data_IF_360311204069
#
_entry.id   IF_360311204069
#
_cell.length_a   1.000
_cell.length_b   1.000
_cell.length_c   1.000
_cell.angle_alpha   90.00
_cell.angle_beta   90.00
_cell.angle_gamma   90.00
#
_symmetry.space_group_name_H-M   'P 1'
#
loop_
_entity.id
_entity.type
_entity.pdbx_description
1 polymer ?
#
# COMPACT_ATOMS: atom_id res chain seq x y z
N UNK A 1 -32.07 -42.23 -33.02
CA UNK A 1 -32.46 -41.02 -32.71
C UNK A 1 -33.32 -40.45 -33.49
N UNK A 2 -34.22 -39.81 -33.06
CA UNK A 2 -35.43 -39.70 -33.88
C UNK A 2 -35.10 -38.04 -34.38
N UNK A 3 -34.10 -37.62 -35.13
CA UNK A 3 -34.24 -36.40 -35.28
C UNK A 3 -35.49 -34.97 -35.97
N UNK A 4 -35.94 -34.69 -35.25
CA UNK A 4 -36.81 -33.77 -35.39
C UNK A 4 -36.52 -32.81 -36.70
N UNK A 5 -37.04 -32.64 -37.48
CA UNK A 5 -36.88 -31.41 -38.15
C UNK A 5 -37.10 -29.99 -38.33
N UNK A 6 -36.23 -29.19 -39.02
CA UNK A 6 -36.85 -27.54 -38.23
C UNK A 6 -37.84 -26.85 -38.53
N UNK A 7 -38.92 -26.73 -37.53
CA UNK A 7 -40.35 -26.39 -38.10
C UNK A 7 -41.20 -25.88 -36.66
N UNK A 8 -42.44 -25.96 -37.05
CA UNK A 8 -43.54 -25.18 -35.55
C UNK A 8 -43.93 -26.19 -35.14
N UNK A 9 -43.43 -26.53 -33.73
CA UNK A 9 -43.73 -27.56 -33.05
C UNK A 9 -44.77 -26.72 -31.68
N UNK A 10 -45.46 -27.20 -30.92
CA UNK A 10 -46.07 -27.01 -29.93
C UNK A 10 -44.69 -26.51 -28.99
N UNK A 11 -44.90 -25.81 -28.53
CA UNK A 11 -44.04 -25.21 -27.08
C UNK A 11 -44.06 -26.07 -25.42
N UNK A 12 -43.41 -27.18 -25.51
CA UNK A 12 -43.09 -27.73 -23.77
C UNK A 12 -43.48 -27.31 -22.78
N UNK A 13 -43.09 -25.83 -22.94
CA UNK A 13 -42.91 -24.79 -21.67
C UNK A 13 -44.82 -24.16 -21.51
N UNK A 14 -45.20 -24.40 -22.68
CA UNK A 14 -46.36 -23.85 -22.92
C UNK A 14 -47.56 -24.81 -23.62
N UNK A 15 -48.61 -25.16 -23.49
CA UNK A 15 -49.34 -25.90 -24.68
C UNK A 15 -50.19 -24.98 -25.09
N UNK A 16 -50.51 -23.68 -24.71
CA UNK A 16 -51.32 -22.93 -25.70
C UNK A 16 -50.51 -22.15 -26.65
N UNK A 17 -49.20 -22.42 -26.90
CA UNK A 17 -48.22 -21.40 -27.63
C UNK A 17 -47.55 -22.60 -28.79
N UNK A 18 -46.60 -22.00 -29.68
CA UNK A 18 -46.17 -22.94 -30.66
C UNK A 18 -44.38 -21.95 -30.66
N UNK A 19 -43.79 -22.49 -31.16
CA UNK A 19 -42.62 -22.24 -30.97
C UNK A 19 -41.17 -22.79 -32.26
N UNK A 20 -41.00 -21.84 -33.36
CA UNK A 20 -39.51 -22.67 -34.26
C UNK A 20 -38.96 -23.01 -33.47
N UNK A 21 -38.07 -24.55 -33.94
CA UNK A 21 -37.43 -25.65 -33.78
C UNK A 21 -36.39 -25.48 -35.01
N UNK A 22 -34.72 -25.46 -35.05
CA UNK A 22 -34.06 -24.80 -36.25
C UNK A 22 -33.34 -26.47 -36.20
N UNK A 23 -33.71 -27.34 -35.40
CA UNK A 23 -32.85 -28.77 -35.34
C UNK A 23 -32.02 -28.62 -34.41
N UNK A 24 -31.81 -27.98 -33.75
CA UNK A 24 -31.13 -28.10 -32.23
C UNK A 24 -31.43 -26.92 -30.90
N UNK A 25 -32.10 -26.04 -31.02
CA UNK A 25 -32.74 -25.16 -30.10
C UNK A 25 -34.00 -24.27 -30.58
N UNK A 26 -34.46 -23.93 -29.65
CA UNK A 26 -35.88 -23.01 -29.80
C UNK A 26 -35.48 -21.61 -30.05
N UNK A 27 -36.07 -21.13 -31.26
CA UNK A 27 -36.30 -19.57 -31.58
C UNK A 27 -36.65 -18.87 -31.59
N UNK A 28 -37.13 -17.73 -31.04
CA UNK A 28 -38.31 -16.75 -31.64
C UNK A 28 -38.98 -17.02 -30.50
N UNK A 29 -40.23 -15.93 -31.03
CA UNK A 29 -41.23 -15.77 -29.75
C UNK A 29 -42.00 -16.78 -29.85
N UNK A 30 -42.69 -17.21 -28.59
CA UNK A 30 -43.83 -18.29 -28.78
C UNK A 30 -45.24 -17.50 -29.63
N UNK A 31 -46.01 -18.08 -30.29
CA UNK A 31 -47.16 -17.71 -31.01
C UNK A 31 -47.93 -18.62 -30.62
N UNK A 32 -49.34 -17.94 -30.23
CA UNK A 32 -50.51 -18.84 -30.22
C UNK A 32 -50.54 -20.03 -31.21
N UNK A 33 -50.97 -21.48 -30.41
CA UNK A 33 -51.11 -22.62 -31.09
C UNK A 33 -52.28 -22.77 -32.23
N UNK A 34 -53.00 -21.79 -31.97
CA UNK A 34 -54.26 -21.18 -33.04
C UNK A 34 -54.12 -20.87 -34.08
N UNK A 35 -52.82 -20.04 -34.19
CA UNK A 35 -52.50 -18.71 -35.34
C UNK A 35 -51.62 -19.64 -36.87
N UNK A 36 -51.53 -18.88 -37.98
CA UNK A 36 -51.32 -19.62 -38.85
C UNK A 36 -49.29 -18.81 -38.61
N UNK A 37 -48.51 -19.38 -38.34
CA UNK A 37 -46.93 -19.28 -38.10
C UNK A 37 -46.50 -18.75 -39.12
N UNK A 38 -45.68 -17.71 -38.73
CA UNK A 38 -45.22 -16.53 -40.30
C UNK A 38 -43.82 -17.63 -40.67
N UNK A 39 -43.74 -17.49 -41.58
CA UNK A 39 -42.69 -18.19 -42.62
C UNK A 39 -40.96 -18.49 -41.91
N UNK A 40 -41.10 -16.78 -41.62
CA UNK A 40 -39.57 -17.28 -40.99
C UNK A 40 -39.68 -16.62 -39.54
N UNK A 41 -38.85 -17.52 -38.56
CA UNK A 41 -38.78 -16.72 -37.06
C UNK A 41 -38.09 -15.23 -36.49
N UNK A 42 -39.11 -14.43 -36.04
CA UNK A 42 -38.04 -13.22 -35.53
C UNK A 42 -37.31 -13.54 -34.61
N UNK A 43 -36.38 -13.18 -34.67
CA UNK A 43 -34.68 -13.45 -34.44
C UNK A 43 -35.06 -12.44 -32.87
N UNK A 44 -34.62 -13.09 -31.65
CA UNK A 44 -34.85 -12.41 -30.08
C UNK A 44 -33.99 -11.30 -30.44
N UNK A 45 -34.27 -9.79 -30.10
CA UNK A 45 -32.72 -8.65 -29.91
C UNK A 45 -32.09 -9.17 -28.93
N UNK A 46 -30.98 -8.98 -28.90
CA UNK A 46 -30.54 -9.38 -27.39
C UNK A 46 -31.05 -8.04 -26.22
N UNK A 47 -31.19 -8.03 -25.13
CA UNK A 47 -32.00 -7.62 -24.25
C UNK A 47 -30.82 -6.09 -23.62
N UNK A 48 -30.93 -5.18 -23.89
CA UNK A 48 -29.74 -4.28 -23.31
C UNK A 48 -29.32 -4.78 -21.97
N UNK A 49 -27.98 -5.08 -21.92
CA UNK A 49 -27.38 -5.44 -20.12
C UNK A 49 -28.01 -4.17 -19.22
N UNK A 50 -28.48 -4.70 -17.68
CA UNK A 50 -29.07 -3.97 -17.52
C UNK A 50 -27.72 -2.81 -16.86
N UNK A 51 -28.37 -1.78 -17.04
CA UNK A 51 -26.97 -0.46 -16.29
C UNK A 51 -26.93 -0.40 -14.87
N UNK A 52 -25.16 -0.82 -14.86
CA UNK A 52 -25.29 -0.43 -13.32
C UNK A 52 -25.58 0.91 -12.32
N UNK A 53 -26.40 0.31 -11.61
CA UNK A 53 -26.67 1.61 -10.12
C UNK A 53 -25.59 2.50 -10.31
N UNK A 54 -26.00 3.67 -10.98
CA UNK A 54 -24.85 4.52 -10.19
C UNK A 54 -24.81 4.83 -8.88
N UNK A 55 -23.98 4.61 -8.01
CA UNK A 55 -23.95 4.61 -6.47
C UNK A 55 -24.13 5.44 -6.07
N UNK A 56 -25.02 6.51 -5.49
CA UNK A 56 -25.07 7.76 -5.14
C UNK A 56 -23.97 8.34 -3.78
N UNK A 57 -23.19 7.65 -3.56
CA UNK A 57 -22.17 7.53 -2.83
C UNK A 57 -20.97 7.76 -2.72
N UNK A 58 -20.63 8.35 -3.92
CA UNK A 58 -19.14 8.94 -4.76
C UNK A 58 -19.08 10.15 -4.06
N UNK A 59 -18.71 9.85 -3.18
CA UNK A 59 -18.23 11.36 -2.59
C UNK A 59 -17.34 12.21 -3.58
N UNK A 60 -17.07 13.10 -4.58
CA UNK A 60 -16.17 13.57 -5.19
C UNK A 60 -15.22 14.06 -4.41
N UNK A 61 -14.14 13.16 -4.39
CA UNK A 61 -12.99 14.32 -4.43
C UNK A 61 -12.71 15.02 -4.92
N UNK A 62 -12.11 16.54 -4.45
CA UNK A 62 -11.52 17.59 -5.39
C UNK A 62 -10.82 17.12 -6.74
N UNK A 63 -10.99 17.75 -7.56
CA UNK A 63 -10.22 17.18 -8.92
C UNK A 63 -8.45 17.49 -8.62
N UNK A 64 -7.85 16.41 -8.47
CA UNK A 64 -6.20 16.59 -8.61
C UNK A 64 -6.41 16.98 -9.81
N UNK A 65 -5.08 18.19 -9.63
CA UNK A 65 -4.42 18.67 -11.12
C UNK A 65 -3.54 18.03 -11.66
N UNK A 66 -3.27 16.79 -11.11
CA UNK A 66 -2.65 15.60 -11.74
C UNK A 66 -3.20 14.47 -12.59
N UNK A 67 -4.66 14.32 -12.34
CA UNK A 67 -5.79 13.70 -12.74
C UNK A 67 -6.54 14.07 -14.24
N UNK A 68 -6.36 15.62 -14.26
CA UNK A 68 -6.81 16.05 -14.93
C UNK A 68 -8.26 16.94 -15.23
N UNK A 69 -8.80 15.73 -16.67
CA UNK A 69 -9.97 15.82 -17.07
C UNK A 69 -11.10 14.55 -16.51
N UNK A 70 -9.62 13.41 -16.33
CA UNK A 70 -9.94 12.14 -16.69
C UNK A 70 -10.68 11.04 -14.89
N UNK A 71 -10.97 10.49 -14.89
CA UNK A 71 -12.12 10.09 -13.79
C UNK A 71 -10.87 9.63 -13.00
N UNK A 72 -11.49 9.39 -12.05
CA UNK A 72 -10.38 9.22 -10.69
C UNK A 72 -9.83 7.68 -10.41
N UNK A 73 -8.80 7.52 -10.21
CA UNK A 73 -7.74 6.39 -10.59
C UNK A 73 -8.99 5.04 -9.79
N UNK A 74 -8.80 3.83 -10.12
CA UNK A 74 -10.13 2.80 -9.66
C UNK A 74 -9.41 1.80 -9.92
N UNK A 75 -9.63 1.33 -8.50
CA UNK A 75 -8.64 -0.11 -7.57
C UNK A 75 -10.03 -1.09 -8.28
N UNK A 76 -9.53 -2.67 -9.20
CA UNK A 76 -10.26 -3.90 -9.30
C UNK A 76 -10.10 -4.25 -8.38
N UNK A 77 -10.81 -4.81 -7.66
CA UNK A 77 -10.88 -5.93 -6.02
C UNK A 77 -10.78 -7.10 -7.23
N UNK A 78 -9.64 -8.27 -6.29
CA UNK A 78 -9.96 -9.17 -6.57
C UNK A 78 -11.28 -10.23 -6.13
N UNK A 79 -12.05 -10.59 -7.27
CA UNK A 79 -12.95 -11.59 -6.78
C UNK A 79 -12.37 -13.21 -6.84
N UNK A 80 -12.81 -14.29 -6.58
CA UNK A 80 -12.52 -15.17 -6.30
C UNK A 80 -12.74 -16.24 -7.97
N UNK A 81 -11.67 -16.31 -8.61
CA UNK A 81 -11.51 -16.53 -10.20
C UNK A 81 -11.13 -15.79 -10.96
N UNK A 82 -11.06 -14.42 -10.42
CA UNK A 82 -10.37 -13.35 -11.22
C UNK A 82 -9.50 -13.43 -11.93
N UNK A 83 -9.40 -13.12 -13.20
CA UNK A 83 -7.95 -13.19 -13.75
C UNK A 83 -7.86 -11.74 -14.23
N UNK A 84 -6.29 -11.70 -14.44
CA UNK A 84 -5.49 -9.92 -14.39
C UNK A 84 -5.89 -9.67 -15.44
N UNK A 85 -6.94 -8.38 -15.42
CA UNK A 85 -7.57 -7.69 -16.26
C UNK A 85 -6.44 -7.12 -17.30
N UNK A 86 -6.27 -6.92 -18.88
CA UNK A 86 -5.41 -6.52 -19.66
C UNK A 86 -5.19 -4.85 -19.19
N UNK A 87 -3.54 -4.84 -19.13
CA UNK A 87 -2.98 -3.46 -19.24
C UNK A 87 -2.94 -2.97 -17.57
N UNK A 88 -3.48 -3.81 -16.37
CA UNK A 88 -2.93 -3.30 -15.00
C UNK A 88 -2.12 -4.00 -14.46
N UNK A 89 -1.88 -4.03 -13.19
CA UNK A 89 -0.81 -3.93 -12.50
C UNK A 89 -1.10 -4.63 -11.15
N UNK A 90 -1.12 -5.99 -10.66
CA UNK A 90 -1.35 -6.20 -9.14
C UNK A 90 -0.89 -5.29 -8.29
N UNK A 91 -1.62 -5.35 -7.57
CA UNK A 91 -1.66 -4.44 -5.89
C UNK A 91 -1.26 -5.64 -5.10
N UNK A 92 -0.05 -6.03 -4.64
CA UNK A 92 0.37 -6.69 -3.73
C UNK A 92 0.35 -6.36 -2.17
N UNK A 93 0.49 -6.99 -1.24
CA UNK A 93 0.39 -6.81 -0.13
C UNK A 93 0.87 -8.39 0.72
N UNK A 94 1.82 -7.81 1.06
CA UNK A 94 2.60 -9.42 2.00
C UNK A 94 2.46 -10.62 0.63
N UNK A 95 2.44 -9.80 -0.42
CA UNK A 95 2.76 -10.89 -1.61
C UNK A 95 1.67 -11.57 -2.03
N UNK A 96 0.44 -11.53 -1.42
CA UNK A 96 -0.92 -11.52 -1.99
C UNK A 96 -1.28 -10.20 -2.47
N UNK A 97 -2.18 -10.88 -4.20
CA UNK A 97 -2.61 -10.35 -4.87
C UNK A 97 -4.49 -9.51 -4.39
N UNK A 98 -4.41 -8.29 -3.97
CA UNK A 98 -5.43 -7.63 -3.59
C UNK A 98 -6.61 -7.09 -4.17
N UNK A 99 -5.85 -6.66 -5.57
CA UNK A 99 -6.21 -6.24 -6.63
C UNK A 99 -5.64 -6.03 -7.42
N UNK A 100 -5.82 -5.01 -8.86
CA UNK A 100 -5.41 -4.38 -9.78
C UNK A 100 -5.55 -3.01 -9.95
N UNK A 101 -4.65 -2.09 -10.61
CA UNK A 101 -4.74 -0.84 -10.81
C UNK A 101 -4.30 -0.77 -12.34
N UNK A 102 -4.93 0.12 -13.28
CA UNK A 102 -4.45 0.29 -14.74
C UNK A 102 -3.09 0.80 -14.45
N UNK A 103 -2.11 0.67 -15.74
CA UNK A 103 -0.81 1.24 -16.05
C UNK A 103 -1.04 3.18 -16.37
N UNK A 104 -1.96 3.50 -17.32
CA UNK A 104 -2.04 4.76 -16.37
C UNK A 104 -2.09 5.02 -15.37
N UNK A 105 -3.18 4.78 -14.44
CA UNK A 105 -3.58 5.54 -13.17
C UNK A 105 -2.15 5.34 -12.23
N UNK A 106 -1.54 4.40 -12.38
CA UNK A 106 -0.15 4.24 -11.92
C UNK A 106 0.51 5.22 -12.10
N UNK A 107 1.13 5.56 -13.41
CA UNK A 107 1.76 6.80 -14.49
C UNK A 107 1.22 8.05 -13.72
N UNK A 108 0.17 8.87 -13.49
CA UNK A 108 -0.77 9.81 -12.89
C UNK A 108 -0.33 9.93 -11.96
N UNK A 109 -0.54 9.03 -11.13
CA UNK A 109 -0.01 8.99 -8.90
C UNK A 109 1.10 8.98 -9.07
N UNK A 110 2.21 8.85 -10.13
CA UNK A 110 4.01 9.03 -10.01
C UNK A 110 4.00 10.63 -10.86
N UNK A 111 3.17 10.57 -11.70
CA UNK A 111 3.39 12.23 -12.45
C UNK A 111 4.83 12.27 -13.13
N UNK A 112 5.71 11.49 -13.53
CA UNK A 112 6.58 11.01 -14.22
C UNK A 112 7.72 10.83 -13.36
N UNK A 113 7.71 11.04 -11.74
CA UNK A 113 8.45 10.23 -10.85
C UNK A 113 8.78 9.06 -11.03
N UNK A 114 10.68 8.81 -10.33
CA UNK A 114 10.51 7.29 -10.93
C UNK A 114 10.96 6.83 -9.74
N UNK A 115 10.60 5.58 -9.07
CA UNK A 115 10.87 5.00 -7.89
C UNK A 115 11.95 4.50 -7.52
N UNK A 116 12.49 4.96 -6.42
CA UNK A 116 13.82 4.65 -5.58
C UNK A 116 13.92 3.33 -5.52
N UNK A 117 15.03 2.70 -6.02
CA UNK A 117 15.43 1.30 -5.65
C UNK A 117 15.84 1.14 -4.54
N UNK A 118 14.92 0.20 -3.98
CA UNK A 118 15.25 -1.29 -2.65
C UNK A 118 16.48 -0.79 -1.94
N UNK A 119 17.61 -0.83 -2.84
CA UNK A 119 18.62 -0.98 -2.35
C UNK A 119 19.03 0.24 -2.11
N UNK A 120 18.90 1.46 -2.68
CA UNK A 120 19.08 2.60 -2.11
C UNK A 120 18.07 2.93 -0.78
N UNK A 121 17.03 2.73 -0.70
CA UNK A 121 16.30 3.01 0.72
C UNK A 121 17.06 2.11 1.55
N UNK A 122 17.61 1.23 1.71
CA UNK A 122 18.49 0.52 2.69
C UNK A 122 19.65 0.88 3.23
N UNK A 123 20.88 1.36 2.13
CA UNK A 123 21.53 1.80 2.12
C UNK A 123 21.53 3.28 3.07
N UNK A 124 20.24 4.18 2.42
CA UNK A 124 19.94 5.37 3.16
C UNK A 124 19.71 5.06 4.66
N UNK A 125 18.55 4.13 4.88
CA UNK A 125 18.88 3.86 6.43
C UNK A 125 19.46 3.21 7.37
N UNK A 126 20.82 2.22 6.89
CA UNK A 126 21.69 2.42 7.55
C UNK A 126 22.86 3.92 7.82
N UNK A 127 22.50 4.85 6.48
CA UNK A 127 23.40 5.76 7.12
C UNK A 127 22.34 6.99 7.86
N UNK A 128 20.92 6.66 8.21
CA UNK A 128 20.25 7.75 9.09
C UNK A 128 20.14 6.87 10.44
N UNK A 129 20.62 5.45 10.22
CA UNK A 129 20.74 4.35 11.51
C UNK A 129 22.61 4.84 12.78
N UNK A 130 23.60 5.24 11.78
CA UNK A 130 24.86 5.78 11.76
C UNK A 130 24.75 6.95 12.32
N UNK A 131 23.81 7.66 11.83
CA UNK A 131 23.99 9.36 11.99
C UNK A 131 22.84 9.25 13.85
N UNK A 132 22.37 8.33 13.68
CA UNK A 132 21.55 8.48 14.67
C UNK A 132 21.90 7.97 16.34
N UNK A 133 22.63 6.97 15.44
CA UNK A 133 23.72 6.22 16.60
C UNK A 133 24.74 7.09 17.31
N UNK A 134 25.44 7.94 16.42
CA UNK A 134 26.69 8.87 16.93
C UNK A 134 25.66 9.61 17.45
N UNK A 135 24.55 10.41 17.34
CA UNK A 135 23.82 11.45 17.65
C UNK A 135 23.14 11.47 19.88
N UNK A 136 23.31 9.87 19.05
CA UNK A 136 22.73 9.33 20.89
C UNK A 136 23.58 8.79 21.36
N UNK A 137 24.85 8.40 21.05
CA UNK A 137 26.58 8.55 21.96
C UNK A 137 26.61 9.68 22.47
N UNK A 138 26.77 11.07 21.47
CA UNK A 138 27.12 12.42 22.03
C UNK A 138 25.74 12.72 22.71
N UNK A 139 24.46 12.53 23.06
CA UNK A 139 23.56 13.41 23.22
C UNK A 139 23.13 12.37 24.56
N UNK A 140 23.14 11.59 24.40
CA UNK A 140 22.11 9.94 25.32
C UNK A 140 23.57 9.10 26.03
N UNK A 141 24.77 9.69 25.66
CA UNK A 141 25.81 8.48 26.16
C UNK A 141 26.22 8.49 27.57
N UNK A 142 25.87 10.11 28.43
CA UNK A 142 25.97 9.90 29.53
C UNK A 142 25.22 9.26 30.57
N UNK A 143 24.21 9.24 30.06
CA UNK A 143 22.45 8.61 30.87
C UNK A 143 23.31 6.95 30.42
N UNK A 144 23.34 6.16 29.26
CA UNK A 144 23.45 4.83 29.24
C UNK A 144 25.11 4.25 29.80
N UNK A 145 25.87 5.37 29.72
CA UNK A 145 27.40 4.69 30.70
C UNK A 145 26.66 4.60 32.11
N UNK A 146 25.96 5.69 32.75
CA UNK A 146 25.31 5.46 34.01
C UNK A 146 24.41 4.41 34.13
N UNK A 147 23.58 3.98 33.11
CA UNK A 147 22.62 2.89 32.64
C UNK A 147 23.64 1.48 32.94
N UNK A 148 24.47 1.40 32.15
CA UNK A 148 25.21 0.42 31.94
C UNK A 148 26.07 -0.19 33.18
N UNK A 149 26.47 1.05 33.81
CA UNK A 149 27.93 0.21 34.80
C UNK A 149 26.80 0.58 35.96
N UNK A 150 25.57 0.99 36.06
CA UNK A 150 25.30 1.42 37.66
C UNK A 150 23.68 0.20 37.79
N UNK A 151 23.39 0.07 37.03
CA UNK A 151 22.13 -0.65 36.55
C UNK A 151 22.31 -2.10 35.73
N UNK A 152 22.47 -1.72 34.54
CA UNK A 152 22.80 -3.15 33.18
C UNK A 152 23.98 -4.27 34.10
N UNK A 153 25.00 -3.92 34.28
CA UNK A 153 26.31 -4.70 34.58
C UNK A 153 25.75 -5.58 35.59
N UNK A 154 25.89 -4.38 37.40
CA UNK A 154 25.19 -5.47 38.00
C UNK A 154 24.48 -6.38 38.12
N UNK A 155 23.39 -5.94 37.23
CA UNK A 155 22.06 -6.57 37.23
C UNK A 155 22.38 -8.40 36.85
N UNK A 156 23.43 -8.13 35.59
CA UNK A 156 23.78 -9.08 35.14
C UNK A 156 24.60 -10.14 35.63
N UNK A 157 25.51 -9.66 36.65
CA UNK A 157 26.31 -10.60 37.43
C UNK A 157 25.38 -10.93 38.67
N UNK A 158 24.28 -10.13 39.21
CA UNK A 158 23.48 -10.75 40.31
C UNK A 158 22.61 -12.46 39.39
N UNK A 159 22.14 -12.03 38.12
CA UNK A 159 21.69 -13.05 37.71
C UNK A 159 22.28 -14.20 37.28
N UNK A 160 23.58 -14.15 37.26
CA UNK A 160 24.69 -14.98 36.55
C UNK A 160 25.32 -15.74 37.65
N UNK A 161 25.43 -15.14 39.27
CA UNK A 161 25.51 -15.79 40.21
C UNK A 161 24.34 -16.53 40.80
N UNK A 162 22.92 -16.15 40.65
CA UNK A 162 22.09 -16.43 40.82
C UNK A 162 21.61 -17.96 40.00
N UNK A 163 22.25 -18.35 38.90
CA UNK A 163 22.15 -19.25 38.15
C UNK A 163 22.69 -20.28 38.44
N UNK A 164 24.31 -19.79 39.24
CA UNK A 164 25.18 -20.29 39.29
C UNK A 164 24.60 -21.44 41.06
N UNK A 165 23.85 -20.94 41.90
CA UNK A 165 23.69 -21.11 42.63
C UNK A 165 22.14 -21.61 42.79
N UNK A 166 21.55 -22.28 42.46
CA UNK A 166 20.25 -22.81 42.09
C UNK A 166 18.97 -22.09 42.77
N UNK A 167 18.43 -21.18 41.88
CA UNK A 167 17.26 -20.66 41.74
C UNK A 167 16.93 -19.75 43.05
N UNK A 168 17.22 -18.26 42.30
CA UNK A 168 16.28 -17.12 43.03
C UNK A 168 16.01 -16.29 41.18
N UNK A 169 14.70 -16.08 41.91
CA UNK A 169 14.42 -14.87 40.89
C UNK A 169 14.95 -14.06 41.58
N UNK A 170 16.16 -13.18 40.89
CA UNK A 170 16.88 -11.90 40.64
C UNK A 170 15.53 -10.68 39.87
N UNK A 171 15.13 -10.14 41.21
CA UNK A 171 13.72 -8.89 40.82
C UNK A 171 14.49 -7.69 40.36
N UNK A 172 14.26 -7.42 39.09
CA UNK A 172 14.61 -6.03 38.57
C UNK A 172 14.75 -4.37 39.72
N UNK A 173 15.94 -4.40 39.56
CA UNK A 173 15.67 -2.95 40.63
C UNK A 173 14.92 -1.98 39.64
N UNK A 174 14.45 -1.29 40.63
CA UNK A 174 12.98 -0.10 40.29
C UNK A 174 13.86 1.14 39.32
N UNK A 175 15.43 1.30 40.14
CA UNK A 175 16.11 2.39 39.44
C UNK A 175 16.42 1.58 38.15
N UNK A 176 16.25 0.50 37.58
CA UNK A 176 16.79 0.09 35.99
C UNK A 176 15.82 0.37 34.79
N UNK A 177 14.83 -0.14 35.16
CA UNK A 177 13.86 0.49 35.05
C UNK A 177 13.20 2.11 34.28
N UNK A 178 13.73 3.36 35.86
CA UNK A 178 13.90 4.12 35.47
C UNK A 178 14.51 4.87 34.74
N UNK A 179 15.76 4.83 34.59
CA UNK A 179 17.11 4.79 33.97
C UNK A 179 16.93 4.36 32.58
N UNK A 180 16.37 3.06 32.15
CA UNK A 180 16.39 2.50 30.79
C UNK A 180 14.73 3.63 30.50
N UNK A 181 14.45 3.92 30.93
CA UNK A 181 13.17 4.77 30.44
C UNK A 181 13.26 6.22 30.38
N UNK A 182 14.26 6.64 30.68
CA UNK A 182 15.06 8.02 30.58
C UNK A 182 15.79 7.72 29.03
N UNK A 183 16.66 7.12 29.18
CA UNK A 183 17.49 6.33 27.86
C UNK A 183 16.54 6.56 26.49
N UNK A 184 15.36 5.81 26.70
CA UNK A 184 14.58 5.43 25.61
C UNK A 184 13.83 6.61 25.24
N UNK A 185 13.40 7.19 25.90
CA UNK A 185 12.69 8.35 25.91
C UNK A 185 13.33 9.29 24.99
N UNK A 186 14.85 9.61 25.60
CA UNK A 186 15.80 10.67 25.03
C UNK A 186 15.99 9.90 23.53
N UNK A 187 16.49 8.70 23.35
CA UNK A 187 16.40 8.49 22.37
C UNK A 187 15.38 8.28 20.92
N UNK A 188 14.28 7.95 21.31
CA UNK A 188 12.79 8.07 20.54
C UNK A 188 13.21 9.68 20.25
N UNK A 189 12.76 10.79 21.38
CA UNK A 189 12.77 12.45 20.92
C UNK A 189 13.83 12.57 20.00
N UNK A 190 14.86 12.38 20.29
CA UNK A 190 16.31 12.32 19.40
C UNK A 190 16.01 11.88 17.63
N UNK A 191 15.51 10.39 17.49
CA UNK A 191 15.13 10.21 16.27
C UNK A 191 13.96 10.93 15.66
N UNK A 192 12.93 11.38 16.60
CA UNK A 192 11.75 12.08 16.13
C UNK A 192 12.10 13.49 15.76
N UNK A 193 13.05 14.33 16.39
CA UNK A 193 13.51 15.49 16.22
C UNK A 193 14.23 15.38 15.00
N UNK A 194 14.79 14.28 15.05
CA UNK A 194 15.42 13.83 13.07
C UNK A 194 14.89 13.66 12.08
N UNK A 195 14.25 12.67 12.08
CA UNK A 195 13.58 12.37 10.98
C UNK A 195 12.59 13.06 10.29
N UNK A 196 11.16 13.66 11.63
CA UNK A 196 10.06 14.50 11.20
C UNK A 196 10.43 15.20 10.16
N UNK A 197 10.81 16.59 11.29
CA UNK A 197 11.19 17.78 10.67
C UNK A 197 12.40 17.81 9.21
N UNK A 198 12.83 16.70 8.77
CA UNK A 198 13.85 16.39 7.81
C UNK A 198 12.45 15.85 6.86
N UNK A 199 11.87 15.36 6.86
CA UNK A 199 11.15 14.53 6.07
C UNK A 199 10.05 15.79 5.28
N UNK A 200 9.51 16.59 6.51
CA UNK A 200 8.55 17.68 6.42
C UNK A 200 9.16 18.65 5.73
N UNK A 201 10.39 19.49 5.53
CA UNK A 201 10.78 20.54 4.81
C UNK A 201 11.11 20.28 3.72
N UNK A 202 11.98 19.15 3.54
CA UNK A 202 12.71 18.02 2.59
C UNK A 202 12.35 17.16 1.78
N UNK A 203 11.30 16.28 2.35
CA UNK A 203 11.37 15.00 2.04
C UNK A 203 12.69 14.17 2.00
N UNK A 204 13.64 14.63 2.84
CA UNK A 204 14.75 13.85 2.94
C UNK A 204 15.87 13.95 4.02
N UNK A 205 15.81 13.34 4.55
CA UNK A 205 16.77 12.64 5.66
C UNK A 205 18.53 12.56 5.01
N UNK A 206 19.43 12.72 5.99
CA UNK A 206 20.93 12.74 5.73
C UNK A 206 21.14 11.83 4.49
N UNK A 207 20.46 10.34 4.96
CA UNK A 207 20.81 9.33 4.20
C UNK A 207 20.16 9.16 3.07
N UNK A 208 18.72 9.97 2.94
CA UNK A 208 17.91 9.41 2.18
C UNK A 208 18.85 11.14 0.70
N UNK A 209 19.39 12.14 1.09
CA UNK A 209 19.91 13.05 0.77
C UNK A 209 21.38 12.25 0.21
N UNK A 210 22.07 11.85 0.71
CA UNK A 210 22.94 10.97 0.13
C UNK A 210 23.16 10.19 -0.87
N UNK A 211 21.46 9.09 -0.63
CA UNK A 211 21.04 8.53 -2.18
C UNK A 211 20.44 9.15 -3.30
N UNK A 212 20.23 10.39 -2.96
CA UNK A 212 19.63 10.76 -3.89
C UNK A 212 17.98 10.83 -4.04
N UNK A 213 17.44 10.12 -3.02
CA UNK A 213 15.76 9.59 -3.01
C UNK A 213 15.45 10.74 -2.23
N UNK A 214 13.89 10.41 -2.29
CA UNK A 214 12.87 12.01 -1.63
C UNK A 214 11.57 11.18 -1.26
N UNK A 215 10.99 11.46 -0.32
CA UNK A 215 9.91 11.10 0.24
C UNK A 215 8.42 11.63 -0.30
N UNK A 216 7.94 11.42 -0.90
CA UNK A 216 6.62 12.49 -1.75
C UNK A 216 5.41 11.41 -1.34
N UNK A 217 4.17 12.29 -1.66
CA UNK A 217 2.85 12.19 -1.58
C UNK A 217 2.12 11.24 -2.69
N UNK A 218 1.18 10.35 -2.51
CA UNK A 218 0.47 9.53 -3.30
C UNK A 218 -0.55 10.11 -3.74
N UNK A 219 -1.01 10.94 -2.29
CA UNK A 219 -2.24 11.66 -2.38
C UNK A 219 -2.20 13.00 -3.23
N UNK A 220 -3.52 13.48 -3.38
CA UNK A 220 -3.57 14.77 -4.15
C UNK A 220 -2.77 15.76 -3.36
N UNK A 221 -2.62 15.33 -1.59
CA UNK A 221 -2.46 16.29 -0.90
C UNK A 221 -1.01 16.41 -0.49
N UNK A 222 0.08 17.60 0.18
CA UNK A 222 0.99 17.69 0.20
C UNK A 222 0.56 16.82 1.89
N UNK A 223 2.28 16.28 2.41
CA UNK A 223 2.67 16.07 3.31
C UNK A 223 2.51 16.80 4.86
N UNK A 224 0.98 16.33 5.37
CA UNK A 224 1.53 16.68 6.80
C UNK A 224 1.49 16.56 7.65
N UNK A 225 2.01 17.09 8.91
CA UNK A 225 1.94 16.64 10.50
C UNK A 225 1.48 15.38 10.36
N UNK A 226 0.38 15.55 10.33
CA UNK A 226 -0.67 13.91 10.48
C UNK A 226 0.08 12.79 10.48
N UNK A 227 0.12 12.71 9.11
CA UNK A 227 0.73 11.84 8.20
C UNK A 227 2.04 11.06 8.12
N UNK A 228 2.83 12.70 8.83
CA UNK A 228 4.22 12.05 9.17
C UNK A 228 4.42 11.85 10.58
N UNK A 229 3.64 11.77 11.75
CA UNK A 229 3.55 11.64 12.63
C UNK A 229 3.20 9.90 12.65
N UNK A 230 2.09 9.73 11.70
CA UNK A 230 1.93 7.97 11.57
C UNK A 230 2.78 7.52 10.96
N UNK A 231 3.64 8.07 9.98
CA UNK A 231 4.94 7.29 9.61
C UNK A 231 5.70 7.16 10.51
N UNK A 232 6.35 8.07 10.79
CA UNK A 232 7.49 7.77 12.17
C UNK A 232 6.76 6.79 13.04
N UNK A 233 5.37 6.89 13.56
CA UNK A 233 4.71 6.09 14.86
C UNK A 233 4.79 4.26 14.40
N UNK A 234 4.74 4.18 12.81
CA UNK A 234 4.48 2.82 12.38
C UNK A 234 6.19 2.66 12.58
N UNK A 235 7.34 3.45 11.92
CA UNK A 235 8.57 3.18 11.53
C UNK A 235 9.36 2.91 13.13
N UNK A 236 8.89 3.94 14.19
CA UNK A 236 8.94 3.23 15.81
C UNK A 236 8.47 2.19 16.78
N UNK A 237 7.06 1.66 16.09
CA UNK A 237 6.38 -0.06 16.74
C UNK A 237 7.66 -1.01 16.79
N UNK A 238 8.67 -1.29 15.64
CA UNK A 238 9.82 -2.18 16.23
C UNK A 238 10.27 -1.70 17.70
N UNK A 239 10.34 -0.40 17.92
CA UNK A 239 11.15 0.07 19.51
C UNK A 239 10.91 -0.50 20.56
N UNK A 240 8.87 -0.24 20.43
CA UNK A 240 7.94 -0.10 21.28
C UNK A 240 7.59 -1.87 21.65
N UNK A 241 7.63 -2.44 20.74
CA UNK A 241 6.94 -3.58 20.53
C UNK A 241 7.81 -5.13 21.11
N UNK A 242 9.07 -4.47 21.74
CA UNK A 242 10.13 -5.23 22.67
C UNK A 242 9.43 -6.82 23.11
N UNK A 243 9.87 -8.04 22.44
CA UNK A 243 10.96 -8.37 21.66
C UNK A 243 10.70 -8.49 20.58
N UNK A 244 9.30 -8.53 19.52
CA UNK A 244 8.76 -8.82 18.62
C UNK A 244 9.33 -7.90 17.56
N UNK A 245 9.66 -6.44 18.13
CA UNK A 245 10.18 -5.39 17.35
C UNK A 245 11.02 -5.45 15.93
N UNK A 246 12.17 -6.24 16.23
CA UNK A 246 13.32 -6.50 15.51
C UNK A 246 12.84 -7.25 14.22
N UNK A 247 11.76 -8.26 14.58
CA UNK A 247 10.96 -9.15 13.42
C UNK A 247 10.41 -7.96 12.60
N UNK A 248 9.58 -6.93 13.35
CA UNK A 248 8.51 -5.97 12.63
C UNK A 248 9.13 -4.80 11.74
N UNK A 249 11.04 -4.94 12.11
CA UNK A 249 11.99 -4.22 11.72
C UNK A 249 12.17 -4.65 10.33
N UNK A 250 12.87 -5.75 9.97
CA UNK A 250 12.95 -6.98 8.75
C UNK A 250 11.62 -6.94 8.10
N UNK A 251 10.45 -7.10 8.23
CA UNK A 251 9.61 -7.21 7.78
C UNK A 251 8.83 -6.16 7.41
N UNK A 252 9.45 -4.79 7.98
CA UNK A 252 9.30 -3.77 7.21
C UNK A 252 9.83 -3.56 5.88
N UNK A 253 11.47 -3.61 6.09
CA UNK A 253 12.34 -3.52 5.03
C UNK A 253 11.76 -4.61 4.15
N UNK A 254 11.45 -5.76 3.76
CA UNK A 254 11.21 -6.76 3.14
C UNK A 254 10.00 -6.15 2.45
N UNK A 255 9.22 -5.99 2.83
CA UNK A 255 8.07 -5.53 2.30
C UNK A 255 8.09 -4.48 0.88
N UNK A 256 8.98 -3.87 1.18
CA UNK A 256 9.27 -2.87 -0.08
C UNK A 256 9.75 -3.22 -1.27
N UNK A 257 10.12 -4.78 -1.21
CA UNK A 257 10.60 -5.46 -2.53
C UNK A 257 9.40 -6.78 -3.25
N UNK A 258 8.58 -7.13 -2.45
CA UNK A 258 6.96 -7.18 -2.54
C UNK A 258 6.08 -6.75 -3.18
N UNK A 259 5.91 -5.46 -2.65
CA UNK A 259 4.99 -4.58 -2.65
C UNK A 259 4.80 -3.91 -3.84
N UNK A 260 3.94 -3.51 -4.71
CA UNK A 260 3.42 -3.40 -6.03
C UNK A 260 2.10 -3.08 -6.25
N UNK A 261 2.19 -1.44 -6.93
CA UNK A 261 3.25 -0.93 -7.74
C UNK A 261 3.89 0.11 -7.19
N UNK A 262 3.74 0.62 -6.04
CA UNK A 262 4.64 1.60 -5.65
C UNK A 262 5.79 1.28 -4.84
N UNK A 263 6.52 0.30 -4.28
CA UNK A 263 7.43 -0.51 -3.68
C UNK A 263 6.90 0.04 -2.55
N UNK A 264 6.43 0.53 -1.28
CA UNK A 264 6.38 1.11 -0.60
C UNK A 264 6.67 -0.32 0.91
N UNK A 265 7.29 0.22 1.74
CA UNK A 265 7.74 -0.47 3.06
C UNK A 265 5.95 -0.39 3.84
N UNK A 266 5.91 -0.97 5.13
CA UNK A 266 4.49 -1.06 5.94
C UNK A 266 5.12 0.52 6.26
N UNK A 267 5.73 1.26 6.69
CA UNK A 267 5.99 2.56 7.70
C UNK A 267 4.97 3.71 6.63
N UNK A 268 5.70 3.47 4.76
CA UNK A 268 5.26 4.62 3.59
C UNK A 268 3.50 4.05 3.75
N UNK A 269 3.01 2.80 3.90
CA UNK A 269 1.49 2.39 3.04
C UNK A 269 0.36 2.99 3.84
N UNK A 270 0.70 3.21 5.12
CA UNK A 270 -0.80 4.15 5.66
C UNK A 270 -0.74 5.32 5.83
N UNK A 271 0.34 6.15 5.61
CA UNK A 271 0.80 7.87 5.39
C UNK A 271 -0.11 7.92 3.90
N UNK A 272 -0.14 6.98 2.87
CA UNK A 272 0.09 6.79 1.34
C UNK A 272 1.22 7.63 0.48
N UNK A 273 2.49 7.45 1.75
CA UNK A 273 4.04 8.01 0.74
C UNK A 273 4.74 6.62 -0.13
N UNK A 274 5.36 7.29 -0.85
CA UNK A 274 6.19 6.64 -1.62
C UNK A 274 8.01 7.45 -1.58
N UNK A 275 8.90 6.64 -1.62
CA UNK A 275 10.16 7.01 -2.13
C UNK A 275 10.42 6.81 -3.61
N UNK A 276 10.91 8.07 -4.30
CA UNK A 276 11.31 8.27 -5.80
C UNK A 276 12.85 8.94 -5.48
N UNK A 277 13.03 8.71 -6.86
CA UNK A 277 14.42 9.51 -7.61
C UNK A 277 14.34 11.03 -7.48
N UNK A 278 15.23 11.74 -6.77
CA UNK A 278 14.96 13.46 -6.41
C UNK A 278 15.32 13.62 -7.78
N UNK A 279 15.95 13.26 -8.62
CA UNK A 279 15.83 13.84 -10.03
C UNK A 279 14.87 13.46 -10.90
N UNK A 280 14.02 13.03 -10.51
CA UNK A 280 12.60 12.50 -11.25
C UNK A 280 11.45 13.42 -11.14
N UNK A 281 11.96 14.40 -9.37
CA UNK A 281 11.16 15.32 -9.04
C UNK A 281 10.98 16.33 -9.45
N UNK A 282 12.39 16.63 -9.47
CA UNK A 282 12.90 18.47 -10.51
C UNK A 282 13.12 18.49 -11.32
N UNK A 283 13.41 17.27 -12.65
CA UNK A 283 12.90 16.86 -14.07
C UNK A 283 11.44 17.83 -14.37
N UNK A 284 10.78 16.55 -13.32
CA UNK A 284 8.87 16.98 -13.13
C UNK A 284 8.68 18.24 -12.62
N UNK A 285 9.32 18.96 -11.89
CA UNK A 285 9.25 20.71 -11.58
C UNK A 285 9.58 21.42 -12.62
N UNK A 286 10.59 21.00 -13.34
CA UNK A 286 10.90 22.24 -14.20
C UNK A 286 10.00 22.08 -15.44
N UNK A 287 9.46 21.06 -16.15
CA UNK A 287 8.47 20.72 -16.93
C UNK A 287 7.06 21.53 -16.89
N UNK A 288 6.54 21.50 -15.13
CA UNK A 288 5.29 21.98 -14.99
C UNK A 288 5.79 23.76 -14.93
N UNK A 289 6.67 24.44 -15.29
CA UNK A 289 7.30 25.48 -15.14
C UNK A 289 7.85 26.15 -16.10
N UNK A 290 8.19 25.94 -17.33
CA UNK A 290 8.72 26.67 -18.60
C UNK A 290 9.37 27.79 -18.41
N UNK A 291 8.31 28.81 -17.52
CA UNK A 291 8.37 30.34 -18.04
C UNK A 291 9.04 30.84 -16.90
N UNK A 292 10.19 30.16 -16.09
CA UNK A 292 10.71 30.85 -14.77
C UNK A 292 11.66 31.02 -14.68
N UNK A 293 12.49 30.04 -16.48
CA UNK A 293 14.22 30.47 -16.13
C UNK A 293 14.26 31.74 -17.26
N UNK A 294 14.00 32.69 -16.73
CA UNK A 294 14.44 34.05 -17.62
C UNK A 294 14.27 35.13 -16.63
N UNK A 295 14.59 35.54 -15.55
CA UNK A 295 14.50 37.19 -15.16
C UNK A 295 15.42 36.90 -13.90
#
# INVERSE_FOLDING_TARGET
>A
MSTIAPGWYPDPADPATQRYWDGGAWIGKPVPAGAEPPAEPEPLEPEPLPESPSDPAVQTLPRDPRYGDGPPPRVIQRTPGAVQPLDTVPIRSLGVTIGWISRPDVSRILGGRVLAHPGQRFVARIVDVVCMLALNAVVNGYFLYLFVNESLLPYFSDVLAAGEGGAQDVAVPSAFNEQLTVVLLIALGLWFAYEVPATLNTGQTLGKRLMGIKVVSLAPVALGWGRLLLRWAYAALPLICFPFGAVLWILDGIWCIRDQPFRQCLHDKSPGTAVVDASSVDAGTAEAHPDKESS
#
